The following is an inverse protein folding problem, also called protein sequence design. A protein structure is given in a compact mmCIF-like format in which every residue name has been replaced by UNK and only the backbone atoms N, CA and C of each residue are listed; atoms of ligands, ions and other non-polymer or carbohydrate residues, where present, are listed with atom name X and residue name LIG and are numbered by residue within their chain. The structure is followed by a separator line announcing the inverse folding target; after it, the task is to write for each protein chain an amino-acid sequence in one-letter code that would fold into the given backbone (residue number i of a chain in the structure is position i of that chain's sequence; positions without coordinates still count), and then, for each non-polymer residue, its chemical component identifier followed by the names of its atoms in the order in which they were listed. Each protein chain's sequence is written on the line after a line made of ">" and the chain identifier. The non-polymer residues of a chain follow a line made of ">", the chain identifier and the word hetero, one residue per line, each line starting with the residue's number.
data_IF_428263930384
#
_entry.id   IF_428263930384
#
_cell.length_a   1.000
_cell.length_b   1.000
_cell.length_c   1.000
_cell.angle_alpha   90.00
_cell.angle_beta   90.00
_cell.angle_gamma   90.00
#
_symmetry.space_group_name_H-M   'P 1'
#
loop_
_entity.id
_entity.type
_entity.pdbx_description
1 polymer ?
#
# COMPACT_ATOMS: atom_id res chain seq x y z
N UNK A 1 3.50 -4.45 -21.82
CA UNK A 1 4.46 -3.46 -21.23
C UNK A 1 4.21 -2.53 -20.48
N UNK A 2 4.02 -0.98 -21.18
CA UNK A 2 3.78 0.34 -20.96
C UNK A 2 3.11 0.32 -20.18
N UNK A 3 1.63 -0.47 -19.85
CA UNK A 3 0.31 -0.35 -19.12
C UNK A 3 0.90 -1.03 -17.77
N UNK A 4 1.50 -1.96 -17.82
CA UNK A 4 1.93 -2.84 -16.22
C UNK A 4 2.58 -1.63 -15.35
N UNK A 5 3.76 -0.89 -16.17
CA UNK A 5 4.64 -0.10 -15.55
C UNK A 5 3.70 0.98 -15.09
N UNK A 6 3.05 1.91 -15.49
CA UNK A 6 1.69 2.69 -15.63
C UNK A 6 1.78 2.89 -14.15
N UNK A 7 0.97 1.14 -14.20
CA UNK A 7 -0.26 0.85 -12.91
C UNK A 7 0.51 0.71 -11.83
N UNK A 8 2.29 0.00 -12.07
CA UNK A 8 2.46 -0.06 -10.46
C UNK A 8 3.39 0.95 -10.28
N UNK A 9 3.79 1.95 -11.28
CA UNK A 9 3.94 3.60 -10.58
C UNK A 9 2.75 4.28 -10.03
N UNK A 10 1.46 4.17 -10.45
CA UNK A 10 0.40 4.87 -9.52
C UNK A 10 0.01 4.28 -8.49
N UNK A 11 0.21 2.70 -8.38
CA UNK A 11 0.34 1.65 -6.89
C UNK A 11 1.45 2.68 -5.80
N UNK A 12 2.64 2.59 -6.52
CA UNK A 12 3.64 3.37 -5.72
C UNK A 12 3.50 4.49 -5.21
N UNK A 13 2.97 5.57 -5.68
CA UNK A 13 2.68 6.34 -5.87
C UNK A 13 1.39 6.79 -4.72
N UNK A 14 0.80 5.78 -4.69
CA UNK A 14 -0.96 5.69 -3.99
C UNK A 14 -0.09 5.16 -2.07
N UNK A 15 0.85 4.62 -2.33
CA UNK A 15 1.18 3.93 -0.90
C UNK A 15 1.77 5.12 -0.61
N UNK A 16 2.78 6.09 -1.22
CA UNK A 16 3.59 7.21 -0.71
C UNK A 16 2.57 8.03 0.33
N UNK A 17 1.48 8.81 -1.01
CA UNK A 17 0.70 9.23 0.06
C UNK A 17 -0.23 8.59 0.76
N UNK A 18 -0.74 7.47 0.93
CA UNK A 18 -0.97 7.07 1.81
C UNK A 18 -0.12 6.73 3.02
N UNK A 19 1.03 6.45 3.36
CA UNK A 19 1.99 6.35 4.43
C UNK A 19 1.70 7.42 5.69
N UNK A 20 1.90 8.66 4.83
CA UNK A 20 2.63 9.60 5.75
C UNK A 20 1.15 10.02 6.86
N UNK A 21 0.51 10.27 6.37
CA UNK A 21 -1.04 11.32 6.84
C UNK A 21 -1.25 9.95 8.34
N UNK A 22 -1.39 8.30 7.58
CA UNK A 22 -1.79 7.34 8.37
C UNK A 22 -1.13 7.35 9.67
N UNK A 23 0.25 7.17 9.31
CA UNK A 23 1.22 6.66 10.73
C UNK A 23 1.25 8.32 11.30
N UNK A 24 1.40 9.54 10.98
CA UNK A 24 0.80 10.79 12.26
C UNK A 24 -0.50 10.59 12.58
N UNK A 25 -1.44 10.19 11.62
CA UNK A 25 -3.00 10.14 12.49
C UNK A 25 -3.10 9.19 13.62
N UNK A 26 -2.62 8.05 12.91
CA UNK A 26 -3.08 6.47 13.60
C UNK A 26 -1.94 6.72 14.86
N UNK A 27 -0.73 7.27 14.81
CA UNK A 27 0.14 7.44 16.08
C UNK A 27 -0.53 8.53 17.12
N UNK A 28 -1.04 9.52 16.52
CA UNK A 28 -1.72 10.42 17.75
C UNK A 28 -3.08 10.20 18.10
N UNK A 29 -3.08 8.95 17.69
CA UNK A 29 -4.56 7.69 18.21
C UNK A 29 -4.92 6.65 19.27
N UNK A 30 -3.61 6.29 18.63
CA UNK A 30 -3.03 4.82 19.39
C UNK A 30 -1.68 4.79 19.89
N UNK A 31 -0.89 5.14 19.44
CA UNK A 31 0.06 5.28 20.28
C UNK A 31 1.45 5.01 18.62
N UNK A 32 2.65 4.74 18.77
CA UNK A 32 3.45 4.30 17.31
C UNK A 32 3.78 3.17 17.94
N UNK A 33 3.51 2.61 18.69
CA UNK A 33 3.95 0.96 18.78
C UNK A 33 2.60 0.47 18.45
N UNK A 34 1.32 0.88 18.54
CA UNK A 34 0.59 0.06 17.53
C UNK A 34 0.01 0.10 16.52
N UNK A 35 0.28 1.39 16.08
CA UNK A 35 0.38 2.20 14.83
C UNK A 35 1.33 1.48 13.65
N UNK A 36 2.66 0.95 14.37
CA UNK A 36 3.39 0.28 13.23
C UNK A 36 2.78 -1.08 12.87
N UNK A 37 2.13 -1.66 13.78
CA UNK A 37 1.44 -3.23 13.34
C UNK A 37 0.76 -2.60 12.61
N UNK A 38 -0.37 -1.99 12.47
CA UNK A 38 -1.47 -1.75 11.87
C UNK A 38 -1.72 -1.48 10.38
N UNK A 39 0.17 -0.32 10.34
CA UNK A 39 0.48 0.11 9.33
C UNK A 39 1.38 -1.29 8.54
N UNK A 40 2.04 -1.70 8.81
CA UNK A 40 2.67 -3.23 8.38
C UNK A 40 1.05 -4.00 8.17
N UNK A 41 0.77 -3.90 8.79
CA UNK A 41 -0.52 -5.35 8.59
C UNK A 41 -1.30 -5.02 6.83
N UNK A 42 -1.81 -3.63 6.93
CA UNK A 42 -2.47 -2.93 5.81
C UNK A 42 -1.59 -2.96 4.78
N UNK A 43 -0.48 -2.76 4.61
CA UNK A 43 0.64 -2.73 3.49
C UNK A 43 0.85 -3.92 3.16
N UNK A 44 0.94 -5.01 3.78
CA UNK A 44 0.92 -6.79 3.43
C UNK A 44 -0.62 -6.35 2.27
N UNK A 45 -1.73 -6.47 2.97
CA UNK A 45 -2.65 -6.76 2.27
C UNK A 45 -3.09 -5.60 1.20
N UNK A 46 -2.55 -4.67 1.10
CA UNK A 46 -2.48 -3.60 -0.21
C UNK A 46 -1.79 -4.22 -1.04
N UNK A 47 -0.63 -4.81 -0.50
CA UNK A 47 0.40 -5.11 -1.40
C UNK A 47 0.69 -6.47 -2.30
N UNK A 48 -0.37 -7.15 -1.51
CA UNK A 48 -0.67 -8.29 -1.62
C UNK A 48 -1.78 -7.95 -2.76
N UNK A 49 -2.61 -7.16 -2.92
CA UNK A 49 -3.73 -6.97 -3.81
C UNK A 49 -3.28 -6.13 -4.87
N UNK A 50 -2.36 -5.46 -5.13
CA UNK A 50 -1.58 -4.72 -5.93
C UNK A 50 -1.08 -5.95 -6.63
N UNK A 51 -0.48 -6.82 -6.04
CA UNK A 51 0.28 -8.10 -6.94
C UNK A 51 -0.68 -8.69 -7.69
N UNK A 52 -1.52 -9.26 -7.28
CA UNK A 52 -2.41 -9.93 -7.69
C UNK A 52 -3.33 -8.96 -8.63
N UNK A 53 -3.50 -8.05 -8.65
CA UNK A 53 -4.25 -7.05 -10.16
C UNK A 53 -2.96 -6.88 -10.68
N UNK A 54 -1.85 -6.75 -10.84
CA UNK A 54 -0.72 -7.06 -12.01
C UNK A 54 -1.11 -8.08 -12.76
N UNK A 55 -0.49 -8.71 -11.81
CA UNK A 55 -0.30 -10.45 -12.27
C UNK A 55 -1.72 -11.08 -12.61
N UNK A 56 -2.89 -10.51 -12.41
CA UNK A 56 -4.10 -11.50 -12.80
C UNK A 56 -4.05 -10.65 -13.99
N UNK A 57 -3.78 -9.71 -14.61
CA UNK A 57 -3.93 -9.39 -15.74
C UNK A 57 -3.11 -9.99 -16.94
N UNK A 58 -1.91 -10.79 -16.52
CA UNK A 58 -0.90 -11.23 -16.54
C UNK A 58 -1.51 -12.99 -17.16
N UNK A 59 -2.45 -13.55 -16.44
CA UNK A 59 -2.44 -15.09 -16.80
C UNK A 59 -4.17 -15.05 -17.28
N UNK A 60 -4.92 -13.57 -17.53
CA UNK A 60 -6.18 -14.17 -18.26
C UNK A 60 -6.08 -12.47 -18.85
#
# INVERSE_FOLDING_TARGET
>A
MKSNLTFMVVVAVFFLFLSIPMDFVLSSIIGVGYTTIIDTALYIILASAAFFAVFYKEFY
#
